data_IF_217237360016
#
_entry.id   IF_217237360016
#
_cell.length_a   1.000
_cell.length_b   1.000
_cell.length_c   1.000
_cell.angle_alpha   90.00
_cell.angle_beta   90.00
_cell.angle_gamma   90.00
#
_symmetry.space_group_name_H-M   'P 1'
#
loop_
_entity.id
_entity.type
_entity.pdbx_description
1 polymer ?
2 non-polymer ?
3 water ?
#
# COMPACT_ATOMS: atom_id res chain seq x y z
N UNK A 10 -6.20 30.41 17.61
CA UNK A 10 -6.25 29.32 16.63
C UNK A 10 -5.39 29.63 15.41
N UNK A 11 -4.67 28.60 14.92
CA UNK A 11 -3.83 28.73 13.73
C UNK A 11 -4.63 28.68 12.43
N UNK A 12 -5.26 29.80 12.07
CA UNK A 12 -6.09 29.89 10.86
C UNK A 12 -5.27 30.36 9.65
N UNK A 13 -5.04 29.46 8.71
CA UNK A 13 -4.26 29.79 7.53
C UNK A 13 -5.10 29.83 6.29
N UNK A 14 -5.27 31.03 5.73
CA UNK A 14 -6.03 31.21 4.51
C UNK A 14 -5.13 31.78 3.41
N UNK A 15 -5.13 31.13 2.25
CA UNK A 15 -4.25 31.57 1.14
C UNK A 15 -5.20 31.69 -0.07
N UNK A 16 -6.51 31.54 0.13
CA UNK A 16 -7.41 31.41 -1.02
C UNK A 16 -8.31 32.63 -1.01
N UNK A 17 -8.24 33.40 -2.10
CA UNK A 17 -9.05 34.60 -2.26
C UNK A 17 -9.15 34.98 -3.73
N UNK A 18 -10.12 35.83 -4.06
CA UNK A 18 -10.31 36.27 -5.44
C UNK A 18 -9.36 37.40 -5.79
N UNK A 19 -8.21 37.05 -6.34
CA UNK A 19 -7.23 38.03 -6.78
C UNK A 19 -7.18 38.09 -8.30
N UNK A 20 -7.81 37.10 -8.93
CA UNK A 20 -7.71 36.92 -10.37
C UNK A 20 -8.69 37.80 -11.14
N UNK A 21 -8.21 38.33 -12.26
CA UNK A 21 -9.05 39.12 -13.17
C UNK A 21 -8.64 38.87 -14.61
N UNK A 22 -9.61 38.89 -15.51
CA UNK A 22 -9.34 38.74 -16.93
C UNK A 22 -9.63 40.05 -17.64
N UNK A 23 -8.60 40.62 -18.27
CA UNK A 23 -8.75 41.90 -18.94
C UNK A 23 -9.40 41.75 -20.32
N UNK A 24 -8.84 40.86 -21.14
CA UNK A 24 -9.32 40.66 -22.49
C UNK A 24 -10.42 39.62 -22.58
N UNK A 25 -10.62 39.08 -23.78
CA UNK A 25 -11.61 38.04 -24.00
C UNK A 25 -10.95 36.68 -24.04
N UNK A 26 -11.73 35.62 -23.80
CA UNK A 26 -11.21 34.27 -23.84
C UNK A 26 -11.29 33.71 -25.25
N UNK A 27 -10.22 33.04 -25.69
CA UNK A 27 -10.24 32.36 -26.98
C UNK A 27 -10.82 30.94 -26.81
N UNK A 28 -11.71 30.58 -27.71
CA UNK A 28 -12.47 29.32 -27.62
C UNK A 28 -11.73 28.20 -28.32
N UNK A 29 -12.12 26.95 -28.03
CA UNK A 29 -11.11 25.92 -28.07
C UNK A 29 -11.68 24.50 -27.95
N UNK A 30 -11.81 23.86 -29.10
CA UNK A 30 -12.37 22.52 -29.20
C UNK A 30 -11.38 21.50 -28.68
N UNK A 31 -11.88 20.56 -27.88
CA UNK A 31 -11.05 19.44 -27.44
C UNK A 31 -10.68 18.59 -28.64
N UNK A 32 -9.53 17.95 -28.59
CA UNK A 32 -9.16 17.03 -29.66
C UNK A 32 -9.95 15.74 -29.46
N UNK A 33 -10.40 15.17 -30.58
CA UNK A 33 -11.23 13.98 -30.65
C UNK A 33 -10.91 12.88 -29.62
N UNK A 34 -9.64 12.79 -29.22
CA UNK A 34 -9.27 11.85 -28.17
C UNK A 34 -9.78 12.36 -26.82
N UNK A 35 -9.54 13.65 -26.57
CA UNK A 35 -9.81 14.26 -25.27
C UNK A 35 -11.30 14.34 -24.95
N UNK A 36 -12.14 14.51 -25.98
CA UNK A 36 -13.58 14.56 -25.77
C UNK A 36 -14.08 13.23 -25.22
N UNK A 37 -13.66 12.14 -25.87
CA UNK A 37 -14.05 10.80 -25.43
C UNK A 37 -13.43 10.44 -24.09
N UNK A 38 -12.17 10.82 -23.90
CA UNK A 38 -11.45 10.53 -22.67
C UNK A 38 -12.10 11.20 -21.46
N UNK A 39 -12.45 12.48 -21.63
CA UNK A 39 -13.08 13.26 -20.58
C UNK A 39 -14.40 12.61 -20.14
N UNK A 40 -15.16 12.11 -21.11
CA UNK A 40 -16.43 11.47 -20.83
C UNK A 40 -16.22 10.11 -20.18
N UNK A 41 -15.14 9.43 -20.56
CA UNK A 41 -14.80 8.15 -19.94
C UNK A 41 -14.47 8.34 -18.46
N UNK A 42 -13.64 9.33 -18.17
CA UNK A 42 -13.26 9.62 -16.79
C UNK A 42 -14.44 10.13 -15.97
N UNK A 43 -15.27 10.98 -16.58
CA UNK A 43 -16.36 11.63 -15.85
C UNK A 43 -17.61 10.76 -15.71
N UNK A 44 -17.73 9.73 -16.52
CA UNK A 44 -18.97 8.94 -16.50
C UNK A 44 -18.75 7.43 -16.29
N UNK A 45 -17.50 6.99 -16.24
CA UNK A 45 -17.24 5.56 -16.21
C UNK A 45 -16.04 5.14 -15.35
N UNK A 46 -14.92 5.83 -15.52
CA UNK A 46 -13.63 5.39 -14.96
C UNK A 46 -13.65 5.09 -13.47
N UNK A 47 -14.27 5.96 -12.68
CA UNK A 47 -14.28 5.78 -11.24
C UNK A 47 -15.63 5.32 -10.72
N UNK A 48 -15.63 4.59 -9.61
CA UNK A 48 -16.85 4.03 -9.04
C UNK A 48 -17.42 4.90 -7.92
N UNK A 49 -16.53 5.52 -7.15
CA UNK A 49 -16.94 6.49 -6.14
C UNK A 49 -16.62 7.89 -6.65
N UNK A 50 -17.58 8.81 -6.57
CA UNK A 50 -17.40 10.14 -7.15
C UNK A 50 -16.56 11.07 -6.28
N UNK A 51 -16.37 10.68 -5.03
CA UNK A 51 -15.59 11.49 -4.08
C UNK A 51 -14.11 11.59 -4.49
N UNK A 52 -13.63 10.56 -5.18
CA UNK A 52 -12.21 10.43 -5.48
C UNK A 52 -11.64 11.58 -6.31
N UNK A 53 -12.49 12.44 -6.84
CA UNK A 53 -11.98 13.60 -7.57
C UNK A 53 -11.12 14.41 -6.60
N UNK A 54 -11.63 14.59 -5.37
CA UNK A 54 -10.87 15.27 -4.33
C UNK A 54 -9.51 14.62 -4.17
N UNK A 55 -9.50 13.29 -4.21
CA UNK A 55 -8.25 12.54 -4.12
C UNK A 55 -7.32 12.92 -5.26
N UNK A 56 -7.81 12.80 -6.50
CA UNK A 56 -6.95 12.98 -7.67
C UNK A 56 -6.35 14.37 -7.72
N UNK A 57 -7.19 15.38 -7.54
CA UNK A 57 -6.75 16.77 -7.54
C UNK A 57 -5.69 17.02 -6.47
N UNK A 58 -5.77 16.29 -5.36
CA UNK A 58 -4.77 16.46 -4.32
C UNK A 58 -3.46 15.86 -4.83
N UNK A 59 -3.55 14.68 -5.43
CA UNK A 59 -2.37 14.00 -5.96
C UNK A 59 -1.60 14.94 -6.87
N UNK A 60 -2.28 15.41 -7.91
CA UNK A 60 -1.71 16.39 -8.82
C UNK A 60 -1.03 17.53 -8.07
N UNK A 61 -1.75 18.11 -7.11
CA UNK A 61 -1.24 19.22 -6.33
C UNK A 61 0.12 18.82 -5.75
N UNK A 62 0.12 17.69 -5.04
CA UNK A 62 1.34 17.16 -4.45
C UNK A 62 2.44 17.13 -5.49
N UNK A 63 2.16 16.50 -6.63
CA UNK A 63 3.15 16.34 -7.69
C UNK A 63 3.73 17.69 -8.07
N UNK A 64 2.85 18.67 -8.31
CA UNK A 64 3.28 20.01 -8.68
C UNK A 64 4.31 20.47 -7.67
N UNK A 65 3.88 20.46 -6.41
CA UNK A 65 4.71 20.94 -5.32
C UNK A 65 6.06 20.25 -5.35
N UNK A 66 6.05 18.92 -5.52
CA UNK A 66 7.30 18.18 -5.44
C UNK A 66 8.31 18.73 -6.42
N UNK A 67 7.88 18.95 -7.66
CA UNK A 67 8.88 19.25 -8.69
C UNK A 67 9.32 20.68 -8.56
N UNK A 68 8.39 21.54 -8.14
CA UNK A 68 8.81 22.83 -7.61
C UNK A 68 9.98 22.65 -6.64
N UNK A 69 9.72 21.91 -5.56
CA UNK A 69 10.69 21.74 -4.49
C UNK A 69 12.02 21.28 -5.07
N UNK A 70 12.00 20.09 -5.67
CA UNK A 70 13.11 19.56 -6.44
C UNK A 70 13.85 20.68 -7.15
N UNK A 71 13.15 21.32 -8.08
CA UNK A 71 13.72 22.36 -8.92
C UNK A 71 14.50 23.37 -8.08
N UNK A 72 13.84 23.95 -7.09
CA UNK A 72 14.46 24.99 -6.30
C UNK A 72 15.69 24.44 -5.59
N UNK A 73 15.53 23.27 -4.95
CA UNK A 73 16.63 22.70 -4.18
C UNK A 73 17.77 22.36 -5.14
N UNK A 74 17.43 22.14 -6.40
CA UNK A 74 18.44 21.86 -7.41
C UNK A 74 19.18 23.14 -7.77
N UNK A 75 18.44 24.23 -7.99
CA UNK A 75 19.06 25.49 -8.35
C UNK A 75 19.72 26.08 -7.11
N UNK A 76 19.27 25.65 -5.94
CA UNK A 76 19.85 26.05 -4.69
C UNK A 76 19.34 27.37 -4.17
N UNK A 77 18.05 27.65 -4.40
CA UNK A 77 17.45 28.88 -3.88
C UNK A 77 16.41 28.58 -2.80
N UNK A 78 15.95 29.64 -2.13
CA UNK A 78 15.07 29.50 -0.98
C UNK A 78 13.72 28.89 -1.35
N UNK A 79 13.08 28.29 -0.36
CA UNK A 79 11.79 27.65 -0.55
C UNK A 79 10.66 28.54 -0.07
N UNK A 80 9.62 28.70 -0.90
CA UNK A 80 8.43 29.45 -0.50
C UNK A 80 7.51 28.55 0.32
N UNK A 81 6.32 29.04 0.67
CA UNK A 81 5.33 28.20 1.30
C UNK A 81 4.88 27.14 0.30
N UNK A 82 5.01 25.87 0.69
CA UNK A 82 4.60 24.77 -0.16
C UNK A 82 3.42 24.04 0.47
N UNK A 83 2.21 24.47 0.10
CA UNK A 83 1.01 24.01 0.78
C UNK A 83 -0.09 23.63 -0.21
N UNK A 84 -1.05 22.84 0.27
CA UNK A 84 -2.24 22.53 -0.49
C UNK A 84 -3.46 23.01 0.30
N UNK A 85 -4.32 23.79 -0.36
CA UNK A 85 -5.48 24.34 0.32
C UNK A 85 -6.78 23.95 -0.36
N UNK A 86 -7.76 23.59 0.46
CA UNK A 86 -9.10 23.32 -0.03
C UNK A 86 -10.07 24.29 0.62
N UNK A 87 -11.02 24.80 -0.17
CA UNK A 87 -12.04 25.69 0.35
C UNK A 87 -13.42 25.22 -0.09
N UNK A 88 -14.34 25.12 0.86
CA UNK A 88 -15.72 24.80 0.52
C UNK A 88 -16.57 26.06 0.62
N UNK A 89 -17.56 26.17 -0.25
CA UNK A 89 -18.47 27.30 -0.19
C UNK A 89 -19.90 26.86 -0.47
N UNK A 90 -20.67 26.67 0.60
CA UNK A 90 -21.99 26.06 0.51
C UNK A 90 -23.00 26.90 -0.29
N UNK A 91 -22.80 28.22 -0.32
CA UNK A 91 -23.75 29.13 -0.98
C UNK A 91 -23.40 29.45 -2.44
N UNK A 92 -22.12 29.60 -2.80
CA UNK A 92 -21.74 29.53 -4.22
C UNK A 92 -21.80 28.08 -4.70
N UNK A 93 -21.84 27.14 -3.76
CA UNK A 93 -21.92 25.73 -4.08
C UNK A 93 -20.65 25.29 -4.78
N UNK A 94 -19.50 25.65 -4.22
CA UNK A 94 -18.23 25.38 -4.88
C UNK A 94 -17.23 24.65 -4.00
N UNK A 95 -16.29 23.95 -4.64
CA UNK A 95 -15.13 23.44 -3.93
C UNK A 95 -13.85 23.80 -4.69
N UNK A 96 -12.91 24.38 -3.97
CA UNK A 96 -11.70 24.93 -4.57
C UNK A 96 -10.46 24.23 -4.05
N UNK A 97 -9.49 23.97 -4.92
CA UNK A 97 -8.22 23.44 -4.46
C UNK A 97 -7.04 24.19 -5.10
N UNK A 98 -6.25 24.84 -4.27
CA UNK A 98 -5.09 25.59 -4.74
C UNK A 98 -3.79 24.99 -4.21
N UNK A 99 -2.76 24.97 -5.05
CA UNK A 99 -1.43 24.59 -4.61
C UNK A 99 -0.42 25.65 -5.05
N UNK A 100 0.59 25.88 -4.22
CA UNK A 100 1.65 26.83 -4.55
C UNK A 100 2.84 26.13 -5.19
N UNK A 101 2.57 25.12 -6.00
CA UNK A 101 3.61 24.35 -6.65
C UNK A 101 4.05 24.95 -7.96
N UNK A 102 4.70 24.14 -8.79
CA UNK A 102 5.02 24.56 -10.14
C UNK A 102 3.68 24.70 -10.86
N UNK A 103 3.60 25.68 -11.74
CA UNK A 103 2.32 25.97 -12.39
C UNK A 103 2.18 25.29 -13.72
N UNK A 104 1.38 25.89 -14.58
CA UNK A 104 1.23 25.43 -15.95
C UNK A 104 1.44 26.59 -16.91
N UNK A 105 2.30 26.39 -17.89
CA UNK A 105 2.52 27.38 -18.94
C UNK A 105 1.29 27.41 -19.85
N UNK A 106 1.26 28.35 -20.78
CA UNK A 106 0.12 28.44 -21.68
C UNK A 106 0.03 27.21 -22.56
N UNK A 107 1.16 26.77 -23.09
CA UNK A 107 1.21 25.57 -23.91
C UNK A 107 0.73 24.36 -23.12
N UNK A 108 1.18 24.25 -21.87
CA UNK A 108 0.81 23.14 -21.01
C UNK A 108 -0.69 23.09 -20.75
N UNK A 109 -1.34 24.26 -20.80
CA UNK A 109 -2.78 24.34 -20.63
C UNK A 109 -3.50 23.99 -21.93
N UNK A 110 -3.04 24.58 -23.04
CA UNK A 110 -3.64 24.35 -24.36
C UNK A 110 -3.61 22.87 -24.74
N UNK A 111 -2.42 22.28 -24.66
CA UNK A 111 -2.24 20.87 -25.01
C UNK A 111 -2.97 19.94 -24.05
N UNK A 112 -2.28 19.55 -22.98
CA UNK A 112 -2.85 18.64 -21.98
C UNK A 112 -3.80 19.37 -21.03
N UNK A 143 -1.66 13.75 -15.88
CA UNK A 143 -2.51 14.33 -14.85
C UNK A 143 -3.99 14.17 -15.15
N UNK A 144 -4.30 13.10 -15.87
CA UNK A 144 -5.67 12.81 -16.32
C UNK A 144 -6.68 12.78 -15.17
N UNK A 145 -6.21 12.49 -13.96
CA UNK A 145 -7.05 12.49 -12.77
C UNK A 145 -7.88 13.76 -12.64
N UNK A 146 -7.29 14.87 -13.10
CA UNK A 146 -7.98 16.17 -13.14
C UNK A 146 -9.38 16.09 -13.70
N UNK A 147 -9.54 15.36 -14.80
CA UNK A 147 -10.83 15.32 -15.50
C UNK A 147 -11.93 14.65 -14.68
N UNK A 148 -11.53 13.94 -13.62
CA UNK A 148 -12.51 13.37 -12.70
C UNK A 148 -13.36 14.47 -12.07
N UNK A 149 -12.85 15.70 -12.11
CA UNK A 149 -13.60 16.84 -11.61
C UNK A 149 -14.95 16.97 -12.32
N UNK A 150 -14.98 16.59 -13.59
CA UNK A 150 -16.22 16.72 -14.36
C UNK A 150 -17.20 15.60 -14.08
N UNK A 151 -16.84 14.74 -13.13
CA UNK A 151 -17.78 13.73 -12.63
C UNK A 151 -18.76 14.38 -11.66
N UNK A 152 -18.35 15.51 -11.08
CA UNK A 152 -19.15 16.18 -10.07
C UNK A 152 -19.45 17.64 -10.39
N UNK A 153 -18.78 18.18 -11.40
CA UNK A 153 -18.92 19.61 -11.72
C UNK A 153 -19.73 19.82 -12.99
N UNK A 154 -20.43 20.95 -13.06
CA UNK A 154 -21.07 21.32 -14.32
C UNK A 154 -20.38 22.56 -14.89
N UNK A 155 -19.32 22.99 -14.22
CA UNK A 155 -18.40 24.00 -14.73
C UNK A 155 -17.11 24.01 -13.90
N UNK A 156 -15.97 23.96 -14.58
CA UNK A 156 -14.67 24.00 -13.93
C UNK A 156 -13.89 25.25 -14.37
N UNK A 157 -13.31 25.93 -13.38
CA UNK A 157 -12.62 27.20 -13.56
C UNK A 157 -11.22 27.14 -12.95
N UNK A 158 -10.21 27.28 -13.80
CA UNK A 158 -8.82 27.11 -13.40
C UNK A 158 -7.99 28.38 -13.58
N UNK A 159 -7.13 28.67 -12.61
CA UNK A 159 -6.15 29.74 -12.75
C UNK A 159 -4.76 29.18 -12.46
N UNK A 160 -3.85 29.32 -13.40
CA UNK A 160 -2.52 28.73 -13.22
C UNK A 160 -1.40 29.65 -13.71
N UNK A 161 -0.26 29.56 -13.05
CA UNK A 161 0.90 30.40 -13.38
C UNK A 161 2.20 29.66 -13.09
N UNK A 162 2.93 29.35 -14.15
CA UNK A 162 4.20 28.62 -14.05
C UNK A 162 5.17 29.27 -13.08
N UNK A 163 5.99 28.45 -12.44
CA UNK A 163 6.97 28.94 -11.47
C UNK A 163 8.17 29.57 -12.19
N UNK A 164 8.27 29.27 -13.48
CA UNK A 164 9.33 29.79 -14.35
C UNK A 164 9.39 31.31 -14.33
N UNK A 165 10.60 31.90 -14.43
CA UNK A 165 10.69 33.37 -14.33
C UNK A 165 9.98 34.11 -15.46
N UNK A 166 9.26 35.17 -15.11
CA UNK A 166 8.49 35.93 -16.07
C UNK A 166 7.35 35.14 -16.68
N UNK A 167 6.62 34.41 -15.83
CA UNK A 167 5.47 33.65 -16.28
C UNK A 167 4.17 34.40 -16.03
N UNK A 168 3.30 34.42 -17.02
CA UNK A 168 2.01 35.10 -16.90
C UNK A 168 0.94 34.13 -16.40
N UNK A 169 -0.06 34.65 -15.69
CA UNK A 169 -1.16 33.84 -15.23
C UNK A 169 -2.14 33.58 -16.34
N UNK A 170 -2.83 32.45 -16.27
CA UNK A 170 -3.84 32.12 -17.27
C UNK A 170 -5.09 31.53 -16.64
N UNK A 171 -6.22 31.83 -17.26
CA UNK A 171 -7.53 31.29 -16.91
C UNK A 171 -7.98 30.27 -17.94
N UNK A 172 -8.48 29.15 -17.44
CA UNK A 172 -8.95 28.02 -18.23
C UNK A 172 -10.36 27.69 -17.80
N UNK A 173 -11.31 27.68 -18.74
CA UNK A 173 -12.71 27.44 -18.37
C UNK A 173 -13.31 26.29 -19.17
N UNK A 174 -14.12 25.46 -18.54
CA UNK A 174 -14.81 24.42 -19.31
C UNK A 174 -16.04 23.84 -18.62
N UNK A 175 -17.09 23.62 -19.40
CA UNK A 175 -18.30 22.96 -18.90
C UNK A 175 -18.21 21.46 -19.09
N UNK A 176 -17.09 21.00 -19.64
CA UNK A 176 -16.86 19.58 -19.83
C UNK A 176 -17.57 18.99 -21.01
N UNK A 177 -18.00 19.85 -21.94
CA UNK A 177 -18.63 19.39 -23.16
C UNK A 177 -17.57 19.04 -24.19
N UNK A 178 -17.22 20.02 -25.02
CA UNK A 178 -16.18 19.87 -26.02
C UNK A 178 -15.56 21.22 -26.30
N UNK A 179 -15.89 22.19 -25.46
CA UNK A 179 -15.39 23.55 -25.61
C UNK A 179 -14.76 24.04 -24.32
N UNK A 180 -13.50 24.45 -24.41
CA UNK A 180 -12.89 25.18 -23.32
C UNK A 180 -12.41 26.55 -23.81
N UNK A 181 -12.16 27.42 -22.83
CA UNK A 181 -11.77 28.81 -23.09
C UNK A 181 -10.45 29.11 -22.39
N UNK A 182 -9.62 29.91 -23.04
CA UNK A 182 -8.33 30.29 -22.46
C UNK A 182 -8.11 31.80 -22.55
N UNK A 183 -7.73 32.41 -21.44
CA UNK A 183 -7.46 33.85 -21.44
C UNK A 183 -6.32 34.22 -20.49
N UNK A 184 -5.53 35.23 -20.84
CA UNK A 184 -4.50 35.68 -19.92
C UNK A 184 -5.14 36.34 -18.71
N UNK A 185 -4.73 35.91 -17.52
CA UNK A 185 -5.26 36.44 -16.28
C UNK A 185 -4.18 37.12 -15.47
N UNK A 186 -4.59 38.11 -14.67
CA UNK A 186 -3.67 38.80 -13.77
C UNK A 186 -4.07 38.53 -12.32
N UNK A 187 -3.12 38.68 -11.41
CA UNK A 187 -3.38 38.42 -10.01
C UNK A 187 -3.45 36.94 -9.72
N UNK A 188 -2.81 36.15 -10.56
CA UNK A 188 -2.71 34.71 -10.33
C UNK A 188 -1.44 34.39 -9.56
N UNK A 189 -1.57 33.66 -8.46
CA UNK A 189 -0.40 33.26 -7.68
C UNK A 189 0.29 32.09 -8.37
N UNK A 190 1.61 32.02 -8.22
CA UNK A 190 2.39 30.89 -8.72
C UNK A 190 1.81 29.59 -8.20
N UNK A 191 1.56 28.65 -9.10
CA UNK A 191 0.88 27.42 -8.74
C UNK A 191 -0.45 27.33 -9.46
N UNK A 192 -1.36 26.53 -8.93
CA UNK A 192 -2.63 26.29 -9.63
C UNK A 192 -3.83 26.39 -8.70
N UNK A 193 -4.87 27.09 -9.14
CA UNK A 193 -6.12 27.19 -8.40
C UNK A 193 -7.27 26.60 -9.22
N UNK A 194 -7.89 25.55 -8.70
CA UNK A 194 -9.00 24.90 -9.39
C UNK A 194 -10.32 25.14 -8.66
N UNK A 195 -11.23 25.87 -9.30
CA UNK A 195 -12.55 26.14 -8.74
C UNK A 195 -13.60 25.27 -9.39
N UNK A 196 -14.24 24.43 -8.59
CA UNK A 196 -15.30 23.54 -9.09
C UNK A 196 -16.68 24.05 -8.70
N UNK A 197 -17.51 24.28 -9.72
CA UNK A 197 -18.93 24.55 -9.55
C UNK A 197 -19.70 23.24 -9.63
N UNK A 198 -20.08 22.74 -8.45
CA UNK A 198 -20.68 21.42 -8.32
C UNK A 198 -22.05 21.31 -8.96
N UNK A 199 -22.36 20.14 -9.49
CA UNK A 199 -23.70 19.84 -10.01
C UNK A 199 -24.76 20.03 -8.92
N UNK A 200 -26.04 19.98 -9.32
CA UNK A 200 -27.14 20.31 -8.43
C UNK A 200 -27.28 19.34 -7.27
N UNK A 201 -27.07 18.06 -7.55
CA UNK A 201 -27.14 17.05 -6.50
C UNK A 201 -25.76 16.48 -6.17
N UNK A 202 -24.74 17.32 -6.33
CA UNK A 202 -23.39 17.00 -5.88
C UNK A 202 -22.92 18.06 -4.90
N UNK A 203 -23.88 18.81 -4.37
CA UNK A 203 -23.61 19.93 -3.46
C UNK A 203 -22.94 19.50 -2.16
N UNK A 204 -23.01 18.20 -1.87
CA UNK A 204 -22.43 17.64 -0.64
C UNK A 204 -20.94 17.96 -0.49
N UNK A 205 -20.24 18.08 -1.61
CA UNK A 205 -18.81 18.34 -1.58
C UNK A 205 -18.51 19.83 -1.41
N UNK A 206 -19.52 20.59 -1.04
CA UNK A 206 -19.34 21.98 -0.64
C UNK A 206 -19.55 22.09 0.86
N UNK A 207 -19.84 20.95 1.48
CA UNK A 207 -19.95 20.88 2.94
C UNK A 207 -18.61 20.49 3.54
N UNK A 208 -18.21 21.19 4.60
CA UNK A 208 -16.90 20.99 5.19
C UNK A 208 -16.72 19.60 5.80
N UNK A 209 -17.75 19.09 6.47
CA UNK A 209 -17.68 17.78 7.12
C UNK A 209 -17.43 16.67 6.10
N UNK A 210 -18.22 16.67 5.03
CA UNK A 210 -18.11 15.71 3.94
C UNK A 210 -16.69 15.66 3.37
N UNK A 211 -16.24 16.82 2.90
CA UNK A 211 -14.92 16.97 2.31
C UNK A 211 -13.83 16.54 3.29
N UNK A 212 -14.00 16.89 4.57
CA UNK A 212 -13.06 16.47 5.61
C UNK A 212 -12.96 14.96 5.67
N UNK A 213 -14.12 14.29 5.68
CA UNK A 213 -14.16 12.84 5.70
C UNK A 213 -13.41 12.26 4.51
N UNK A 214 -13.71 12.78 3.32
CA UNK A 214 -13.03 12.32 2.10
C UNK A 214 -11.51 12.47 2.21
N UNK A 215 -11.09 13.64 2.67
CA UNK A 215 -9.68 13.96 2.83
C UNK A 215 -8.98 12.99 3.78
N UNK A 216 -9.51 12.82 4.98
CA UNK A 216 -8.90 11.93 5.96
C UNK A 216 -8.96 10.48 5.48
N UNK A 217 -9.91 10.19 4.61
CA UNK A 217 -10.05 8.86 4.04
C UNK A 217 -8.90 8.55 3.07
N UNK A 218 -8.84 9.29 1.96
CA UNK A 218 -7.89 8.95 0.91
C UNK A 218 -6.55 9.66 1.00
N UNK A 219 -6.51 10.77 1.72
CA UNK A 219 -5.32 11.63 1.71
C UNK A 219 -4.83 11.98 3.11
N UNK A 220 -4.51 10.96 3.90
CA UNK A 220 -3.99 11.16 5.25
C UNK A 220 -2.48 11.31 5.27
N UNK A 221 -1.82 10.85 4.22
CA UNK A 221 -0.37 10.77 4.19
C UNK A 221 0.24 11.67 3.12
N UNK A 222 -0.48 12.72 2.75
CA UNK A 222 -0.01 13.67 1.74
C UNK A 222 1.36 14.23 2.12
N UNK A 223 2.22 14.41 1.12
CA UNK A 223 3.62 14.75 1.35
C UNK A 223 3.85 16.23 1.65
N UNK A 224 2.86 17.06 1.33
CA UNK A 224 2.94 18.50 1.62
C UNK A 224 1.78 18.91 2.53
N UNK A 225 1.99 19.95 3.36
CA UNK A 225 0.95 20.43 4.28
C UNK A 225 -0.37 20.73 3.59
N UNK A 226 -1.46 20.20 4.13
CA UNK A 226 -2.77 20.37 3.52
C UNK A 226 -3.77 21.02 4.48
N UNK A 227 -4.39 22.10 4.04
CA UNK A 227 -5.35 22.84 4.85
C UNK A 227 -6.75 22.79 4.23
N UNK A 228 -7.77 22.74 5.08
CA UNK A 228 -9.15 22.79 4.62
C UNK A 228 -9.90 23.92 5.31
N UNK A 229 -10.38 24.88 4.52
CA UNK A 229 -11.05 26.07 5.05
C UNK A 229 -10.23 26.80 6.11
N UNK A 230 -8.91 26.71 6.00
CA UNK A 230 -8.03 27.42 6.90
C UNK A 230 -7.39 26.56 7.98
N UNK A 231 -7.78 25.30 8.05
CA UNK A 231 -7.33 24.43 9.13
C UNK A 231 -6.55 23.21 8.65
N UNK A 232 -5.40 22.98 9.29
CA UNK A 232 -4.52 21.86 8.97
C UNK A 232 -5.22 20.51 9.13
N UNK A 233 -4.96 19.59 8.20
CA UNK A 233 -5.64 18.28 8.20
C UNK A 233 -4.66 17.13 8.39
N UNK A 234 -3.77 16.94 7.43
CA UNK A 234 -2.85 15.81 7.44
C UNK A 234 -1.71 15.96 8.44
N UNK A 235 -1.51 14.92 9.25
CA UNK A 235 -0.42 14.92 10.22
C UNK A 235 0.45 13.69 10.08
N UNK A 236 0.02 12.76 9.24
CA UNK A 236 0.69 11.45 9.17
C UNK A 236 1.77 11.40 8.09
N UNK A 237 2.79 10.62 8.37
CA UNK A 237 3.95 10.50 7.50
C UNK A 237 3.94 9.14 6.81
N UNK A 238 3.89 9.15 5.48
CA UNK A 238 3.92 7.91 4.72
C UNK A 238 5.30 7.26 4.83
N UNK A 239 5.57 6.68 6.01
CA UNK A 239 6.91 6.20 6.35
C UNK A 239 7.38 5.05 5.47
N UNK A 240 6.49 4.50 4.66
CA UNK A 240 6.86 3.39 3.79
C UNK A 240 7.61 3.88 2.55
N UNK A 241 7.49 5.17 2.26
CA UNK A 241 8.21 5.76 1.14
C UNK A 241 9.67 6.04 1.52
N UNK A 242 9.95 6.00 2.82
CA UNK A 242 11.28 6.28 3.33
C UNK A 242 12.29 5.20 3.00
N UNK A 243 13.56 5.51 3.29
CA UNK A 243 14.62 4.53 3.31
C UNK A 243 14.50 3.71 4.58
N UNK A 244 14.43 2.38 4.45
CA UNK A 244 14.31 1.46 5.59
C UNK A 244 15.29 1.75 6.75
N UNK A 245 16.48 2.23 6.42
CA UNK A 245 17.48 2.51 7.46
C UNK A 245 17.15 3.77 8.25
N UNK A 246 16.33 4.65 7.67
CA UNK A 246 16.03 5.93 8.30
C UNK A 246 14.80 5.89 9.22
N UNK A 247 13.95 4.88 9.03
CA UNK A 247 12.81 4.67 9.93
C UNK A 247 13.24 3.86 11.13
N UNK A 248 12.91 4.31 12.34
CA UNK A 248 13.23 3.51 13.52
C UNK A 248 12.04 3.38 14.48
N UNK A 249 12.22 2.48 15.45
CA UNK A 249 11.14 1.81 16.18
C UNK A 249 9.86 2.59 16.48
N UNK A 250 9.97 3.75 17.12
CA UNK A 250 8.77 4.47 17.56
C UNK A 250 7.84 4.81 16.39
N UNK A 251 8.42 5.09 15.23
CA UNK A 251 7.65 5.36 14.03
C UNK A 251 6.89 4.12 13.58
N UNK A 252 7.62 3.00 13.48
CA UNK A 252 7.01 1.72 13.09
C UNK A 252 5.89 1.32 14.04
N UNK A 253 6.05 1.65 15.32
CA UNK A 253 5.04 1.34 16.31
C UNK A 253 3.80 2.21 16.09
N UNK A 254 4.02 3.52 15.92
CA UNK A 254 2.94 4.45 15.65
C UNK A 254 2.10 4.01 14.45
N UNK A 255 2.80 3.74 13.34
CA UNK A 255 2.12 3.34 12.11
C UNK A 255 1.45 1.98 12.23
N UNK A 256 2.10 1.04 12.93
CA UNK A 256 1.50 -0.26 13.17
C UNK A 256 0.17 -0.09 13.88
N UNK A 257 0.17 0.69 14.94
CA UNK A 257 -1.06 0.93 15.69
C UNK A 257 -2.10 1.65 14.83
N UNK A 258 -1.63 2.47 13.89
CA UNK A 258 -2.58 3.13 12.99
C UNK A 258 -3.28 2.12 12.07
N UNK A 259 -2.51 1.37 11.29
CA UNK A 259 -3.11 0.51 10.27
C UNK A 259 -3.78 -0.74 10.85
N UNK A 260 -3.25 -1.24 11.97
CA UNK A 260 -3.81 -2.43 12.59
C UNK A 260 -4.89 -2.08 13.60
N UNK A 261 -5.02 -0.79 13.88
CA UNK A 261 -5.97 -0.28 14.88
C UNK A 261 -5.78 -1.03 16.20
N UNK A 262 -4.54 -1.16 16.63
CA UNK A 262 -4.18 -1.94 17.81
C UNK A 262 -3.42 -1.11 18.83
N UNK A 263 -3.11 -1.71 19.98
CA UNK A 263 -2.43 -1.00 21.05
C UNK A 263 -1.15 -1.70 21.48
N UNK A 264 -0.92 -2.90 20.97
CA UNK A 264 0.32 -3.61 21.25
C UNK A 264 1.41 -3.11 20.31
N UNK A 265 2.51 -3.85 20.25
CA UNK A 265 3.59 -3.53 19.33
C UNK A 265 3.70 -4.62 18.28
N UNK A 266 4.32 -4.32 17.13
CA UNK A 266 4.56 -5.43 16.20
C UNK A 266 5.69 -6.32 16.69
N UNK A 267 5.54 -7.63 16.57
CA UNK A 267 6.60 -8.55 16.94
C UNK A 267 7.55 -8.71 15.78
N UNK A 268 7.05 -8.50 14.56
CA UNK A 268 7.90 -8.58 13.38
C UNK A 268 7.69 -7.39 12.44
N UNK A 269 8.76 -6.95 11.81
CA UNK A 269 8.71 -5.80 10.90
C UNK A 269 9.52 -6.02 9.63
N UNK A 270 8.85 -5.96 8.48
CA UNK A 270 9.53 -6.06 7.20
C UNK A 270 9.24 -4.84 6.33
N UNK A 271 10.27 -4.02 6.12
CA UNK A 271 10.17 -2.89 5.21
C UNK A 271 10.77 -3.28 3.86
N UNK A 272 9.91 -3.40 2.86
CA UNK A 272 10.30 -3.95 1.58
C UNK A 272 10.10 -2.96 0.43
N UNK A 273 11.20 -2.54 -0.16
CA UNK A 273 11.18 -1.63 -1.31
C UNK A 273 11.77 -2.33 -2.53
N UNK A 274 11.16 -2.12 -3.69
CA UNK A 274 11.73 -2.68 -4.92
C UNK A 274 11.20 -1.97 -6.18
N UNK A 275 12.06 -1.94 -7.21
CA UNK A 275 11.68 -1.42 -8.51
C UNK A 275 11.92 -2.46 -9.59
N UNK A 276 12.59 -3.55 -9.21
CA UNK A 276 13.03 -4.54 -10.19
C UNK A 276 11.88 -5.32 -10.82
N UNK A 277 11.08 -6.07 -10.03
CA UNK A 277 9.99 -6.76 -10.74
C UNK A 277 8.89 -5.76 -11.07
N UNK A 278 8.26 -5.25 -10.02
CA UNK A 278 7.28 -4.20 -10.13
C UNK A 278 7.66 -3.11 -9.15
N UNK A 279 6.83 -2.08 -9.03
CA UNK A 279 7.09 -1.01 -8.07
C UNK A 279 6.43 -1.29 -6.73
N UNK A 280 7.23 -1.44 -5.68
CA UNK A 280 6.70 -1.73 -4.36
C UNK A 280 7.35 -0.91 -3.25
N UNK A 281 6.51 -0.25 -2.46
CA UNK A 281 6.89 0.37 -1.19
C UNK A 281 5.99 -0.19 -0.11
N UNK A 282 6.47 -1.17 0.65
CA UNK A 282 5.59 -1.88 1.57
C UNK A 282 6.15 -2.01 2.98
N UNK A 283 5.24 -2.02 3.96
CA UNK A 283 5.61 -2.36 5.33
C UNK A 283 4.67 -3.43 5.87
N UNK A 284 5.26 -4.48 6.42
CA UNK A 284 4.49 -5.58 6.99
C UNK A 284 4.83 -5.80 8.46
N UNK A 285 3.78 -5.92 9.27
CA UNK A 285 3.92 -6.15 10.70
C UNK A 285 3.28 -7.46 11.12
N UNK A 286 3.96 -8.18 12.00
CA UNK A 286 3.33 -9.29 12.71
C UNK A 286 3.11 -8.85 14.15
N UNK A 287 1.83 -8.75 14.56
CA UNK A 287 1.36 -8.35 15.90
C UNK A 287 1.99 -9.25 16.96
N UNK A 288 2.26 -8.73 18.17
CA UNK A 288 2.85 -9.57 19.19
C UNK A 288 1.73 -10.30 19.93
N UNK A 289 0.53 -9.73 19.87
CA UNK A 289 -0.67 -10.46 20.30
C UNK A 289 -0.85 -11.66 19.37
N UNK A 290 -1.32 -12.78 19.91
CA UNK A 290 -1.64 -13.92 19.06
C UNK A 290 -3.11 -13.86 18.65
N UNK A 291 -3.45 -14.37 17.45
CA UNK A 291 -4.78 -14.17 16.88
C UNK A 291 -5.90 -14.78 17.72
N UNK A 303 -6.89 -5.86 7.80
CA UNK A 303 -5.99 -6.42 6.80
C UNK A 303 -5.16 -5.31 6.14
N UNK A 304 -4.27 -5.71 5.23
CA UNK A 304 -3.32 -4.79 4.61
C UNK A 304 -3.98 -3.77 3.69
N UNK A 305 -3.58 -2.50 3.82
CA UNK A 305 -4.12 -1.44 2.98
C UNK A 305 -3.36 -1.29 1.68
N UNK A 306 -4.09 -0.98 0.61
CA UNK A 306 -3.49 -0.76 -0.70
C UNK A 306 -3.42 0.72 -1.02
N UNK A 307 -2.23 1.27 -0.95
CA UNK A 307 -1.99 2.62 -1.42
C UNK A 307 -1.25 2.58 -2.75
N UNK A 308 -1.26 3.73 -3.42
CA UNK A 308 -0.41 4.04 -4.55
C UNK A 308 -0.35 5.56 -4.48
N UNK A 309 0.78 6.19 -4.80
CA UNK A 309 0.82 7.66 -4.88
C UNK A 309 0.90 8.31 -3.50
N UNK A 310 1.20 7.53 -2.46
CA UNK A 310 0.97 7.90 -1.05
C UNK A 310 -0.50 8.25 -0.85
N UNK A 311 -1.36 7.53 -1.57
CA UNK A 311 -2.77 7.84 -1.71
C UNK A 311 -3.57 6.54 -1.66
N UNK A 312 -4.61 6.53 -0.83
CA UNK A 312 -5.37 5.31 -0.56
C UNK A 312 -6.20 4.84 -1.75
N UNK A 313 -6.25 3.53 -1.96
CA UNK A 313 -7.08 2.94 -2.99
C UNK A 313 -8.11 1.99 -2.40
N UNK A 314 -7.65 1.10 -1.52
CA UNK A 314 -8.55 0.24 -0.76
C UNK A 314 -7.95 -0.14 0.59
N UNK A 315 -8.70 0.15 1.64
CA UNK A 315 -8.23 -0.11 3.00
C UNK A 315 -8.17 -1.61 3.30
N UNK A 316 -8.88 -2.40 2.51
CA UNK A 316 -9.06 -3.81 2.81
C UNK A 316 -8.55 -4.70 1.70
N UNK A 317 -7.36 -4.40 1.18
CA UNK A 317 -6.78 -5.18 0.09
C UNK A 317 -6.55 -6.63 0.50
N UNK A 318 -7.63 -7.41 0.48
CA UNK A 318 -7.54 -8.82 0.85
C UNK A 318 -6.89 -9.65 -0.24
N UNK A 319 -6.90 -9.12 -1.46
CA UNK A 319 -6.42 -9.85 -2.63
C UNK A 319 -4.93 -9.64 -2.88
N UNK A 320 -4.32 -8.72 -2.14
CA UNK A 320 -2.93 -8.36 -2.37
C UNK A 320 -1.97 -9.35 -1.71
N UNK A 321 -2.45 -10.05 -0.68
CA UNK A 321 -1.68 -11.10 -0.04
C UNK A 321 -2.44 -12.41 -0.14
N UNK A 322 -1.71 -13.54 -0.20
CA UNK A 322 -2.36 -14.85 -0.16
C UNK A 322 -3.21 -15.02 1.09
N UNK A 323 -4.30 -15.76 0.96
CA UNK A 323 -5.31 -15.89 2.03
C UNK A 323 -4.73 -16.35 3.36
N UNK A 324 -3.61 -17.07 3.32
CA UNK A 324 -3.02 -17.60 4.54
C UNK A 324 -2.10 -16.60 5.23
N UNK A 325 -1.84 -15.47 4.58
CA UNK A 325 -1.03 -14.42 5.17
C UNK A 325 -1.92 -13.26 5.62
N UNK A 326 -3.19 -13.56 5.87
CA UNK A 326 -4.16 -12.55 6.26
C UNK A 326 -3.92 -12.02 7.67
N UNK A 327 -3.01 -12.66 8.40
CA UNK A 327 -2.68 -12.24 9.76
C UNK A 327 -1.69 -11.08 9.74
N UNK A 328 -1.05 -10.88 8.60
CA UNK A 328 -0.11 -9.77 8.40
C UNK A 328 -0.84 -8.43 8.42
N UNK A 329 -0.23 -7.42 9.04
CA UNK A 329 -0.80 -6.08 9.02
C UNK A 329 0.10 -5.13 8.25
N UNK A 330 -0.42 -3.98 7.82
CA UNK A 330 0.42 -3.00 7.18
C UNK A 330 -0.04 -2.43 5.85
N UNK A 331 0.91 -2.01 5.03
CA UNK A 331 0.59 -1.27 3.81
C UNK A 331 1.41 -1.72 2.61
N UNK A 332 0.75 -1.78 1.46
CA UNK A 332 1.44 -2.00 0.19
C UNK A 332 1.20 -0.80 -0.72
N UNK A 333 2.27 -0.19 -1.21
CA UNK A 333 2.16 0.96 -2.10
C UNK A 333 2.76 0.64 -3.46
N UNK A 334 1.93 0.60 -4.50
CA UNK A 334 2.43 0.23 -5.82
C UNK A 334 1.82 1.07 -6.95
N UNK A 335 2.67 1.56 -7.84
CA UNK A 335 2.21 2.37 -8.96
C UNK A 335 1.62 1.52 -10.08
N UNK A 336 2.00 0.25 -10.13
CA UNK A 336 1.47 -0.67 -11.12
C UNK A 336 0.10 -1.20 -10.71
N UNK A 337 -0.83 -0.29 -10.41
CA UNK A 337 -2.14 -0.66 -9.88
C UNK A 337 -3.25 0.20 -10.49
N UNK A 338 -3.95 -0.32 -11.52
CA UNK A 338 -5.11 0.40 -12.05
C UNK A 338 -6.42 -0.06 -11.40
N UNK A 349 -7.14 -7.45 -11.53
CA UNK A 349 -7.43 -8.86 -11.31
C UNK A 349 -6.43 -9.75 -12.05
N UNK A 350 -5.27 -9.19 -12.37
CA UNK A 350 -4.24 -9.93 -13.07
C UNK A 350 -2.85 -9.57 -12.56
N UNK A 351 -2.55 -8.28 -12.56
CA UNK A 351 -1.25 -7.80 -12.08
C UNK A 351 -1.25 -7.81 -10.56
N UNK A 352 -2.45 -7.74 -9.98
CA UNK A 352 -2.63 -7.94 -8.55
C UNK A 352 -2.17 -9.34 -8.19
N UNK A 353 -2.34 -10.27 -9.12
CA UNK A 353 -1.82 -11.63 -8.97
C UNK A 353 -0.30 -11.62 -8.88
N UNK A 354 0.33 -11.01 -9.89
CA UNK A 354 1.76 -10.81 -9.93
C UNK A 354 2.29 -10.29 -8.59
N UNK A 355 1.67 -9.21 -8.13
CA UNK A 355 2.07 -8.56 -6.89
C UNK A 355 1.85 -9.46 -5.68
N UNK A 356 0.70 -10.13 -5.64
CA UNK A 356 0.34 -11.02 -4.53
C UNK A 356 1.39 -12.11 -4.34
N UNK A 357 1.76 -12.75 -5.45
CA UNK A 357 2.88 -13.68 -5.44
C UNK A 357 4.16 -13.02 -4.93
N UNK A 358 4.61 -11.95 -5.59
CA UNK A 358 5.85 -11.27 -5.21
C UNK A 358 5.95 -11.04 -3.69
N UNK A 359 4.84 -10.59 -3.11
CA UNK A 359 4.76 -10.40 -1.67
C UNK A 359 4.83 -11.74 -0.94
N UNK A 360 4.19 -12.76 -1.49
CA UNK A 360 4.26 -14.08 -0.86
C UNK A 360 5.71 -14.61 -0.75
N UNK A 361 6.46 -14.70 -1.85
CA UNK A 361 7.79 -15.28 -1.64
C UNK A 361 8.64 -14.31 -0.78
N UNK A 362 8.47 -13.00 -0.99
CA UNK A 362 9.22 -12.06 -0.17
C UNK A 362 9.02 -12.33 1.33
N UNK A 363 7.76 -12.43 1.76
CA UNK A 363 7.44 -12.68 3.15
C UNK A 363 7.93 -14.04 3.64
N UNK A 364 7.81 -15.06 2.80
CA UNK A 364 8.32 -16.38 3.18
C UNK A 364 9.82 -16.31 3.50
N UNK A 365 10.60 -15.73 2.59
CA UNK A 365 12.03 -15.59 2.81
C UNK A 365 12.29 -14.81 4.09
N UNK A 366 11.51 -13.75 4.29
CA UNK A 366 11.62 -12.94 5.52
C UNK A 366 11.52 -13.81 6.77
N UNK A 367 10.45 -14.61 6.85
CA UNK A 367 10.24 -15.47 8.01
C UNK A 367 11.34 -16.52 8.15
N UNK A 368 11.90 -16.97 7.03
CA UNK A 368 13.01 -17.91 7.08
C UNK A 368 14.26 -17.28 7.73
N UNK A 369 14.61 -16.07 7.30
CA UNK A 369 15.72 -15.35 7.92
C UNK A 369 15.43 -15.09 9.40
N UNK A 370 14.18 -14.78 9.71
CA UNK A 370 13.78 -14.57 11.10
C UNK A 370 14.01 -15.83 11.92
N UNK A 371 13.77 -16.98 11.29
CA UNK A 371 14.10 -18.26 11.92
C UNK A 371 15.58 -18.33 12.21
N UNK A 372 16.40 -18.09 11.18
CA UNK A 372 17.85 -18.23 11.34
C UNK A 372 18.53 -17.02 11.96
N UNK A 373 17.76 -16.13 12.58
CA UNK A 373 18.34 -14.97 13.26
C UNK A 373 18.00 -15.01 14.75
N UNK A 374 16.90 -15.69 15.05
CA UNK A 374 16.37 -15.75 16.40
C UNK A 374 15.35 -16.87 16.46
N UNK A 375 15.86 -18.09 16.64
CA UNK A 375 15.09 -19.31 16.51
C UNK A 375 14.09 -19.51 17.63
N UNK A 376 14.34 -18.88 18.77
CA UNK A 376 13.43 -19.02 19.91
C UNK A 376 12.20 -18.11 19.74
N UNK A 377 12.44 -16.86 19.39
CA UNK A 377 11.34 -15.95 19.06
C UNK A 377 10.53 -16.50 17.87
N UNK A 378 11.24 -17.00 16.87
CA UNK A 378 10.55 -17.59 15.73
C UNK A 378 9.78 -18.83 16.15
N UNK A 379 10.31 -19.57 17.13
CA UNK A 379 9.59 -20.72 17.65
C UNK A 379 8.24 -20.25 18.18
N UNK A 380 8.26 -19.22 19.03
CA UNK A 380 7.01 -18.67 19.55
C UNK A 380 6.08 -18.22 18.42
N UNK A 381 6.66 -17.61 17.38
CA UNK A 381 5.88 -17.19 16.22
C UNK A 381 5.17 -18.36 15.56
N UNK A 382 5.88 -19.48 15.42
CA UNK A 382 5.29 -20.67 14.82
C UNK A 382 4.19 -21.23 15.72
N UNK A 383 4.37 -21.13 17.03
CA UNK A 383 3.32 -21.60 17.94
C UNK A 383 2.06 -20.75 17.81
N UNK A 384 2.24 -19.45 17.62
CA UNK A 384 1.09 -18.54 17.58
C UNK A 384 0.40 -18.46 16.21
N UNK A 385 1.14 -18.72 15.13
CA UNK A 385 0.59 -18.52 13.79
C UNK A 385 0.72 -19.71 12.84
N UNK A 386 1.25 -20.83 13.34
CA UNK A 386 1.43 -22.03 12.55
C UNK A 386 0.15 -22.51 11.89
N UNK A 387 -0.97 -22.21 12.55
CA UNK A 387 -2.31 -22.42 11.99
C UNK A 387 -2.43 -21.95 10.54
N UNK A 388 -2.03 -20.71 10.29
CA UNK A 388 -2.15 -20.10 8.97
C UNK A 388 -1.22 -20.75 7.96
N UNK A 389 -0.07 -21.20 8.42
CA UNK A 389 0.91 -21.82 7.56
C UNK A 389 0.44 -23.21 7.12
N UNK A 390 -0.11 -23.97 8.06
CA UNK A 390 -0.67 -25.28 7.75
C UNK A 390 -1.86 -25.11 6.80
N UNK A 391 -2.73 -24.16 7.11
CA UNK A 391 -3.89 -23.88 6.27
C UNK A 391 -3.45 -23.54 4.85
N UNK A 392 -2.44 -22.68 4.72
CA UNK A 392 -1.94 -22.26 3.43
C UNK A 392 -1.25 -23.38 2.67
N UNK A 393 -0.59 -24.27 3.40
CA UNK A 393 0.04 -25.43 2.78
C UNK A 393 -1.01 -26.35 2.19
N UNK A 394 -2.02 -26.71 2.99
CA UNK A 394 -3.08 -27.58 2.51
C UNK A 394 -3.86 -26.93 1.37
N UNK A 395 -4.03 -25.61 1.46
CA UNK A 395 -4.82 -24.85 0.48
C UNK A 395 -4.15 -24.76 -0.88
N UNK A 396 -2.82 -24.62 -0.88
CA UNK A 396 -2.05 -24.45 -2.11
C UNK A 396 -2.30 -25.58 -3.10
N UNK A 397 -2.08 -25.31 -4.39
CA UNK A 397 -2.29 -26.32 -5.42
C UNK A 397 -0.97 -26.80 -6.01
N UNK A 398 -0.20 -25.89 -6.59
CA UNK A 398 1.12 -26.19 -7.15
C UNK A 398 2.02 -26.68 -6.02
N UNK A 399 2.78 -27.74 -6.26
CA UNK A 399 3.48 -28.44 -5.18
C UNK A 399 4.48 -27.64 -4.35
N UNK A 400 5.41 -26.94 -5.02
CA UNK A 400 6.51 -26.33 -4.29
C UNK A 400 6.08 -24.99 -3.68
N UNK A 401 4.89 -24.52 -4.03
CA UNK A 401 4.24 -23.49 -3.23
C UNK A 401 4.12 -24.08 -1.83
N UNK A 402 3.49 -25.24 -1.76
CA UNK A 402 3.33 -25.98 -0.50
C UNK A 402 4.66 -26.14 0.20
N UNK A 403 5.70 -26.46 -0.58
CA UNK A 403 7.02 -26.70 -0.01
C UNK A 403 7.63 -25.39 0.49
N UNK A 404 7.42 -24.31 -0.26
CA UNK A 404 7.91 -22.99 0.14
C UNK A 404 7.43 -22.66 1.54
N UNK A 405 6.11 -22.63 1.71
CA UNK A 405 5.50 -22.40 3.01
C UNK A 405 5.98 -23.43 4.03
N UNK A 406 6.24 -24.65 3.56
CA UNK A 406 6.65 -25.73 4.45
C UNK A 406 8.02 -25.47 5.07
N UNK A 407 8.77 -24.56 4.45
CA UNK A 407 10.08 -24.19 4.98
C UNK A 407 9.94 -23.41 6.27
N UNK A 408 8.71 -23.00 6.59
CA UNK A 408 8.45 -22.24 7.80
C UNK A 408 8.05 -23.15 8.97
N UNK A 409 7.74 -24.41 8.68
CA UNK A 409 7.32 -25.37 9.70
C UNK A 409 8.47 -25.75 10.63
N UNK A 410 8.17 -25.84 11.93
CA UNK A 410 9.16 -26.22 12.93
C UNK A 410 8.66 -27.38 13.78
N UNK A 411 9.42 -28.47 13.82
CA UNK A 411 9.02 -29.66 14.56
C UNK A 411 10.18 -30.20 15.41
N UNK A 412 9.84 -31.00 16.42
CA UNK A 412 10.86 -31.63 17.26
C UNK A 412 11.50 -32.80 16.53
N UNK A 413 12.71 -33.16 16.94
CA UNK A 413 13.47 -34.22 16.28
C UNK A 413 14.08 -35.18 17.28
N UNK A 414 14.24 -36.43 16.86
CA UNK A 414 14.86 -37.46 17.70
C UNK A 414 16.33 -37.16 17.96
N UNK A 415 16.96 -36.50 17.00
CA UNK A 415 18.38 -36.16 17.11
C UNK A 415 18.58 -34.82 17.79
N UNK A 416 17.49 -34.22 18.24
CA UNK A 416 17.55 -32.94 18.95
C UNK A 416 17.01 -33.08 20.38
N UNK A 417 17.57 -32.27 21.30
CA UNK A 417 17.09 -32.26 22.70
C UNK A 417 15.60 -31.90 22.78
N UNK A 418 14.87 -32.52 23.69
CA UNK A 418 13.42 -32.35 23.79
C UNK A 418 13.06 -30.90 24.10
N UNK A 419 12.39 -30.25 23.16
CA UNK A 419 12.02 -28.86 23.29
C UNK A 419 12.47 -28.07 22.09
N UNK A 420 13.59 -28.49 21.51
CA UNK A 420 14.19 -27.80 20.37
C UNK A 420 13.54 -28.22 19.05
N UNK A 421 13.42 -27.25 18.14
CA UNK A 421 12.77 -27.47 16.85
C UNK A 421 13.74 -27.38 15.68
N UNK A 422 13.38 -28.00 14.56
CA UNK A 422 14.05 -27.80 13.29
C UNK A 422 13.05 -27.79 12.14
N UNK A 423 13.52 -27.41 10.96
CA UNK A 423 12.68 -27.42 9.77
C UNK A 423 12.97 -28.65 8.93
N UNK A 424 12.22 -28.80 7.84
CA UNK A 424 12.37 -29.94 6.95
C UNK A 424 13.73 -29.94 6.25
N UNK A 425 14.16 -28.76 5.80
CA UNK A 425 15.45 -28.62 5.13
C UNK A 425 16.61 -28.88 6.09
N UNK A 426 16.50 -28.35 7.30
CA UNK A 426 17.47 -28.63 8.36
C UNK A 426 17.62 -30.13 8.57
N UNK A 427 16.49 -30.81 8.65
CA UNK A 427 16.45 -32.27 8.72
C UNK A 427 17.22 -32.89 7.56
N UNK A 428 16.92 -32.42 6.35
CA UNK A 428 17.50 -32.97 5.14
C UNK A 428 19.01 -32.78 5.07
N UNK A 429 19.51 -31.73 5.70
CA UNK A 429 20.94 -31.41 5.65
C UNK A 429 21.76 -32.35 6.53
N UNK A 430 21.09 -33.14 7.36
CA UNK A 430 21.74 -34.19 8.13
C UNK A 430 21.28 -35.56 7.66
N UNK A 431 20.32 -35.56 6.75
CA UNK A 431 19.83 -36.80 6.16
C UNK A 431 20.89 -37.40 5.25
N UNK A 432 21.49 -38.50 5.69
CA UNK A 432 22.55 -39.14 4.91
C UNK A 432 22.01 -39.63 3.58
N UNK A 433 22.56 -39.05 2.52
CA UNK A 433 22.13 -39.29 1.14
C UNK A 433 21.61 -40.72 1.31
N UNK A 434 20.34 -40.91 0.95
CA UNK A 434 19.76 -42.24 0.99
C UNK A 434 18.69 -42.56 2.01
N UNK A 436 16.82 -40.06 1.24
CA UNK A 436 15.82 -40.46 0.25
C UNK A 436 14.40 -40.37 0.79
N UNK A 437 14.28 -40.30 2.12
CA UNK A 437 12.97 -40.30 2.76
C UNK A 437 12.93 -39.52 4.07
N UNK A 438 11.80 -38.85 4.32
CA UNK A 438 11.61 -38.09 5.55
C UNK A 438 10.64 -38.79 6.49
N UNK A 439 11.14 -39.13 7.67
CA UNK A 439 10.40 -39.92 8.64
C UNK A 439 9.75 -39.03 9.72
N UNK A 440 8.50 -39.31 10.06
CA UNK A 440 7.81 -38.54 11.11
C UNK A 440 6.90 -39.44 11.97
N UNK A 441 6.32 -38.86 13.01
CA UNK A 441 5.47 -39.60 13.94
C UNK A 441 4.71 -38.70 14.91
N UNK A 442 3.38 -38.82 14.94
CA UNK A 442 2.57 -38.12 15.94
C UNK A 442 2.39 -38.96 17.20
N UNK A 443 2.89 -38.46 18.32
CA UNK A 443 2.59 -39.06 19.62
C UNK A 443 1.98 -37.98 20.51
N UNK A 444 1.25 -38.39 21.55
CA UNK A 444 0.67 -37.42 22.50
C UNK A 444 1.72 -36.49 23.11
N UNK A 445 2.91 -37.01 23.39
CA UNK A 445 4.01 -36.18 23.86
C UNK A 445 5.38 -36.76 23.49
N UNK A 446 6.43 -36.03 23.86
CA UNK A 446 7.81 -36.36 23.49
C UNK A 446 8.23 -37.79 23.81
N UNK A 447 8.34 -38.07 25.11
CA UNK A 447 8.83 -39.32 25.70
C UNK A 447 8.00 -40.54 25.27
N UNK A 448 6.77 -40.28 24.85
CA UNK A 448 5.91 -41.33 24.31
C UNK A 448 6.28 -41.65 22.86
N UNK A 449 6.73 -40.63 22.13
CA UNK A 449 7.26 -40.85 20.79
C UNK A 449 8.59 -41.56 20.89
N UNK A 450 9.40 -41.15 21.87
CA UNK A 450 10.70 -41.74 22.11
C UNK A 450 10.59 -43.22 22.47
N UNK A 451 9.53 -43.58 23.17
CA UNK A 451 9.36 -44.96 23.64
C UNK A 451 8.42 -45.77 22.76
N UNK A 452 8.04 -45.19 21.62
CA UNK A 452 7.29 -45.94 20.64
C UNK A 452 8.20 -46.97 19.99
N UNK A 453 7.77 -48.24 19.96
CA UNK A 453 8.51 -49.30 19.29
C UNK A 453 8.80 -48.95 17.84
N UNK A 454 7.85 -48.26 17.23
CA UNK A 454 7.97 -47.83 15.83
C UNK A 454 9.17 -46.89 15.65
N UNK A 455 9.44 -46.06 16.67
CA UNK A 455 10.62 -45.22 16.64
C UNK A 455 11.87 -45.97 17.10
N UNK A 456 11.70 -46.83 18.11
CA UNK A 456 12.81 -47.61 18.63
C UNK A 456 13.30 -48.62 17.59
N UNK A 457 12.58 -48.70 16.47
CA UNK A 457 13.04 -49.42 15.30
C UNK A 457 13.93 -48.53 14.44
N UNK A 458 13.82 -47.21 14.66
CA UNK A 458 14.64 -46.23 13.97
C UNK A 458 15.82 -45.76 14.80
N UNK A 459 15.84 -46.13 16.08
CA UNK A 459 16.92 -45.68 16.94
C UNK A 459 18.27 -46.25 16.49
N UNK A 460 18.36 -47.58 16.44
CA UNK A 460 19.63 -48.24 16.16
C UNK A 460 19.69 -48.62 14.66
N UNK A 461 18.64 -48.26 13.93
CA UNK A 461 18.71 -48.30 12.46
C UNK A 461 19.41 -47.04 11.96
N UNK A 462 19.81 -46.19 12.90
CA UNK A 462 20.56 -44.96 12.61
C UNK A 462 19.82 -44.03 11.65
N UNK A 463 18.67 -43.52 12.09
CA UNK A 463 17.88 -42.60 11.28
C UNK A 463 17.17 -41.57 12.16
N UNK A 464 17.09 -40.34 11.67
CA UNK A 464 16.43 -39.27 12.41
C UNK A 464 14.94 -39.25 12.11
N UNK A 465 14.13 -39.05 13.15
CA UNK A 465 12.67 -39.05 13.02
C UNK A 465 12.06 -37.76 13.60
N UNK A 466 11.15 -37.15 12.84
CA UNK A 466 10.44 -35.96 13.30
C UNK A 466 9.29 -36.32 14.22
N UNK A 467 9.08 -35.48 15.23
CA UNK A 467 8.01 -35.71 16.21
C UNK A 467 6.92 -34.65 16.14
N UNK A 468 5.72 -35.09 15.77
CA UNK A 468 4.53 -34.25 15.85
C UNK A 468 3.79 -34.61 17.13
N UNK A 469 2.96 -33.70 17.63
CA UNK A 469 2.21 -33.95 18.85
C UNK A 469 0.74 -33.57 18.67
N UNK A 470 0.40 -33.16 17.46
CA UNK A 470 -0.95 -32.72 17.14
C UNK A 470 -1.39 -33.30 15.80
N UNK A 471 -2.67 -33.62 15.68
CA UNK A 471 -3.18 -34.24 14.46
C UNK A 471 -3.08 -33.28 13.27
N UNK A 472 -3.21 -31.98 13.49
CA UNK A 472 -3.18 -31.06 12.36
C UNK A 472 -1.78 -30.99 11.73
N UNK A 473 -0.74 -31.15 12.56
CA UNK A 473 0.63 -31.22 12.05
C UNK A 473 0.81 -32.44 11.15
N UNK A 474 0.33 -33.59 11.61
CA UNK A 474 0.50 -34.83 10.86
C UNK A 474 -0.33 -34.82 9.59
N UNK A 475 -1.55 -34.31 9.66
CA UNK A 475 -2.38 -34.16 8.46
C UNK A 475 -1.67 -33.24 7.47
N UNK A 476 -1.00 -32.22 8.00
CA UNK A 476 -0.24 -31.30 7.17
C UNK A 476 0.87 -32.03 6.41
N UNK A 477 1.70 -32.78 7.13
CA UNK A 477 2.77 -33.54 6.49
C UNK A 477 2.23 -34.59 5.51
N UNK A 478 1.09 -35.17 5.84
CA UNK A 478 0.44 -36.15 4.99
C UNK A 478 0.03 -35.53 3.66
N UNK A 479 -0.62 -34.38 3.74
CA UNK A 479 -1.04 -33.65 2.53
C UNK A 479 0.17 -33.24 1.71
N UNK A 480 1.18 -32.69 2.39
CA UNK A 480 2.41 -32.25 1.73
C UNK A 480 3.02 -33.38 0.91
N UNK A 481 2.87 -34.60 1.40
CA UNK A 481 3.37 -35.78 0.68
C UNK A 481 4.90 -35.80 0.59
N UNK A 482 5.45 -34.90 -0.22
CA UNK A 482 6.89 -34.86 -0.43
C UNK A 482 7.45 -33.44 -0.34
N UNK A 483 8.67 -33.33 0.17
CA UNK A 483 9.37 -32.07 0.27
C UNK A 483 10.77 -32.23 -0.33
N UNK A 484 11.09 -31.39 -1.30
CA UNK A 484 12.41 -31.39 -1.91
C UNK A 484 13.17 -32.71 -1.98
N UNK A 485 12.94 -33.45 -3.06
CA UNK A 485 13.66 -34.69 -3.32
C UNK A 485 13.50 -35.69 -2.19
N UNK A 486 12.37 -35.67 -1.51
CA UNK A 486 12.09 -36.66 -0.48
C UNK A 486 10.61 -36.70 -0.02
N UNK A 487 10.07 -37.91 0.09
CA UNK A 487 8.69 -38.09 0.52
C UNK A 487 8.56 -38.20 2.02
N UNK A 488 7.43 -37.73 2.56
CA UNK A 488 7.17 -37.75 3.99
C UNK A 488 6.35 -38.97 4.37
N UNK A 489 6.98 -39.90 5.09
CA UNK A 489 6.33 -41.14 5.47
C UNK A 489 6.23 -41.24 6.99
N UNK A 490 5.10 -41.75 7.45
CA UNK A 490 4.95 -42.07 8.85
C UNK A 490 5.70 -43.36 9.15
N UNK A 491 6.14 -43.54 10.39
CA UNK A 491 6.80 -44.77 10.77
C UNK A 491 5.77 -45.79 11.25
N UNK A 492 4.52 -45.58 10.86
CA UNK A 492 3.45 -46.53 11.11
C UNK A 492 2.94 -47.12 9.80
N UNK A 493 3.79 -47.10 8.79
CA UNK A 493 3.44 -47.62 7.47
C UNK A 493 4.38 -48.75 7.08
X LIG B 1 3.44 20.85 -15.07
X LIG B 1 2.55 20.05 -16.00
X LIG B 1 3.22 19.92 -17.34
X LIG B 1 2.33 18.73 -15.43
X LIG B 1 1.33 18.01 -16.21
X LIG B 1 0.08 17.81 -15.37
X LIG B 1 -0.86 18.98 -15.56
X LIG B 1 -1.35 19.45 -14.26
X LIG B 1 -0.65 20.33 -13.33
X LIG B 1 0.53 20.93 -13.35
X LIG B 1 0.94 21.71 -12.31
X LIG B 1 0.15 21.91 -11.22
X LIG B 1 -1.06 21.32 -11.14
X LIG B 1 -1.89 21.52 -9.99
X LIG B 1 -1.50 20.51 -12.19
X LIG B 1 -2.72 19.75 -12.43
X LIG B 1 -2.59 19.12 -13.67
X LIG B 1 -3.80 18.08 -14.43
X LIG B 1 -4.59 19.12 -15.63
X LIG B 1 -5.14 20.31 -15.19
X LIG B 1 -5.76 21.17 -16.09
X LIG B 1 -6.37 22.38 -15.91
X LIG B 1 -7.06 22.62 -17.09
X LIG B 1 -6.47 21.85 -18.07
X LIG B 1 -5.81 20.84 -17.42
X LIG B 1 -5.25 19.64 -17.87
X LIG B 1 -4.63 18.78 -16.97
X LIG B 1 -3.79 16.97 -17.65
#
# INVERSE_FOLDING_TARGET
STQTAEDKEEPLHSIISSTESVQGSTSKHEFQAETKKLLDIVARSLYSEKEVFIRELISNASDALEKLRHKLVSDGQALPEMEIHLQTNAEKGTITIQDTGIGMTQEELVSNLGTIARSGSKAFLDALQNQAEASSKIIGQFGVGFYSAFMVADRVEVYSRSAAPGSLGYQWLSDGSGVFEIAEASGVRTGTKIIIHLKSDCKEFSSEARVRDVVTKYSNFVSFPLYLNGRRMNTLQAIWMMDPKDVREWQHEEFYRYVAQAHDKPRYTLHYKTDAPLNIRSIFYVPDMKPSMFDVSRELGSSVALYSRKVLIQTKATDILPKWLRFIRGVVDSEDIPLNLSRELLQESALIRKLRDVLQQRLIKFFIDQSKKDAEKYAKFFEDYGLFMREGIVTATEQEVKEDIAKLLRYESSALPSGQLTSLSEYASRMRAGTRNIYYLCAPNRHLAEHSPYYEAMKKKDTEVLFCFEQFDELTLLHLREFDKKKLISVETDIVVDHYKE
H71 C96 C95 C97 N94 C93 C92 C91 N9 C4 N3 C2 N1 C6 N6 C5 N7 C8 S C1' C6' C5' O3' C'2 O1' C4' C3' C2' I
#
